data_IF_701611607642
#
_entry.id   IF_701611607642
#
_cell.length_a   1.000
_cell.length_b   1.000
_cell.length_c   1.000
_cell.angle_alpha   90.00
_cell.angle_beta   90.00
_cell.angle_gamma   90.00
#
_symmetry.space_group_name_H-M   'P 1'
#
loop_
_entity.id
_entity.type
_entity.pdbx_description
1 polymer ?
#
# COMPACT_ATOMS: atom_id res chain seq x y z
N UNK A 1 -14.80 -18.33 -10.63
CA UNK A 1 -14.31 -18.29 -11.72
C UNK A 1 -14.72 -17.21 -12.92
N UNK A 2 -15.54 -16.23 -12.60
CA UNK A 2 -15.65 -15.15 -13.23
C UNK A 2 -14.46 -14.08 -13.69
N UNK A 3 -14.00 -13.76 -12.82
CA UNK A 3 -12.92 -13.32 -12.38
C UNK A 3 -11.24 -13.70 -13.37
N UNK A 4 -11.20 -15.17 -13.20
CA UNK A 4 -10.31 -15.83 -14.16
C UNK A 4 -11.06 -15.87 -15.76
N UNK A 5 -12.26 -15.66 -16.12
CA UNK A 5 -12.32 -15.68 -17.31
C UNK A 5 -12.52 -14.19 -18.06
N UNK A 6 -12.31 -13.53 -17.25
CA UNK A 6 -12.11 -11.90 -17.31
C UNK A 6 -10.27 -11.91 -17.79
N UNK A 7 -9.64 -12.28 -16.90
CA UNK A 7 -8.11 -12.37 -16.75
C UNK A 7 -7.97 -12.79 -18.27
N UNK A 8 -7.98 -13.64 -18.53
CA UNK A 8 -7.74 -14.78 -19.57
C UNK A 8 -8.51 -14.22 -21.32
N UNK A 9 -9.36 -13.69 -20.98
CA UNK A 9 -10.10 -13.05 -22.53
C UNK A 9 -9.57 -11.88 -22.76
N UNK A 10 -8.94 -11.05 -21.72
CA UNK A 10 -8.51 -9.53 -21.55
C UNK A 10 -7.09 -9.70 -22.17
N UNK A 11 -5.89 -10.54 -21.49
CA UNK A 11 -5.07 -11.07 -21.87
C UNK A 11 -4.52 -11.66 -23.24
N UNK A 12 -5.64 -12.27 -24.39
CA UNK A 12 -5.85 -13.11 -25.58
C UNK A 12 -7.13 -12.33 -25.91
N UNK A 13 -7.14 -11.40 -26.37
CA UNK A 13 -8.84 -10.62 -27.10
C UNK A 13 -8.90 -11.48 -28.43
N UNK A 14 -8.35 -12.25 -29.17
CA UNK A 14 -8.02 -12.42 -30.31
C UNK A 14 -8.42 -14.34 -29.99
N UNK A 15 -8.45 -14.83 -28.63
CA UNK A 15 -9.00 -16.41 -28.65
C UNK A 15 -10.41 -16.03 -28.90
N UNK A 16 -10.77 -17.76 -29.48
CA UNK A 16 -11.87 -18.43 -30.13
C UNK A 16 -12.84 -18.60 -28.91
N UNK A 17 -13.91 -18.26 -28.85
CA UNK A 17 -15.04 -18.92 -27.48
C UNK A 17 -14.71 -20.27 -27.28
N UNK A 18 -14.98 -21.22 -27.94
CA UNK A 18 -14.61 -22.53 -27.78
C UNK A 18 -13.63 -22.84 -26.90
N UNK A 19 -12.49 -22.07 -27.42
CA UNK A 19 -10.88 -22.49 -26.29
C UNK A 19 -11.24 -21.73 -25.02
N UNK A 20 -11.86 -20.17 -24.98
CA UNK A 20 -12.03 -19.97 -23.71
C UNK A 20 -12.83 -20.45 -22.50
N UNK A 21 -13.99 -21.01 -23.27
CA UNK A 21 -14.72 -22.32 -22.45
C UNK A 21 -14.29 -23.94 -22.57
N UNK A 22 -13.41 -24.59 -22.90
CA UNK A 22 -12.76 -25.26 -22.56
C UNK A 22 -11.72 -24.96 -21.32
N UNK A 23 -11.19 -23.77 -21.32
CA UNK A 23 -10.03 -23.74 -20.84
C UNK A 23 -10.48 -23.19 -19.10
N UNK A 24 -11.85 -22.73 -19.38
CA UNK A 24 -12.98 -22.36 -18.15
C UNK A 24 -13.71 -23.16 -17.23
N UNK A 25 -13.68 -24.89 -18.21
CA UNK A 25 -14.47 -26.02 -17.86
C UNK A 25 -13.48 -27.10 -17.35
N UNK A 26 -12.40 -26.81 -17.56
CA UNK A 26 -11.05 -27.42 -17.05
C UNK A 26 -10.39 -27.06 -15.54
N UNK A 27 -10.35 -25.70 -15.67
CA UNK A 27 -10.44 -25.19 -14.08
C UNK A 27 -11.71 -25.65 -13.04
N UNK A 28 -12.90 -25.25 -13.78
CA UNK A 28 -14.19 -25.55 -13.00
C UNK A 28 -13.76 -26.86 -12.50
N UNK A 29 -13.57 -28.05 -13.22
CA UNK A 29 -13.71 -29.35 -12.83
C UNK A 29 -12.55 -29.86 -12.20
N UNK A 30 -11.22 -29.47 -12.21
CA UNK A 30 -10.15 -29.77 -11.12
C UNK A 30 -10.19 -28.70 -10.27
N UNK A 31 -10.62 -27.65 -10.04
CA UNK A 31 -10.26 -26.44 -9.07
C UNK A 31 -11.44 -25.71 -7.94
N UNK A 32 -12.86 -26.05 -8.92
CA UNK A 32 -13.78 -25.79 -7.81
C UNK A 32 -14.45 -27.27 -7.12
N UNK A 33 -15.09 -26.75 -5.96
CA UNK A 33 -15.95 -27.52 -4.69
C UNK A 33 -16.74 -26.82 -4.52
N UNK A 34 -18.26 -27.17 -5.12
CA UNK A 34 -18.16 -28.10 -5.95
C UNK A 34 -17.95 -27.38 -6.86
N UNK A 35 -18.03 -28.30 -8.59
CA UNK A 35 -18.13 -27.56 -10.14
C UNK A 35 -19.32 -26.70 -10.14
N UNK A 36 -19.21 -25.59 -10.87
CA UNK A 36 -20.35 -24.69 -11.46
C UNK A 36 -20.74 -25.91 -12.28
N UNK A 37 -22.07 -25.51 -12.71
CA UNK A 37 -23.40 -26.00 -13.62
C UNK A 37 -22.82 -25.14 -15.22
N UNK A 38 -22.96 -25.82 -16.02
CA UNK A 38 -22.53 -25.88 -17.24
C UNK A 38 -23.21 -24.87 -17.75
N UNK A 39 -24.69 -24.05 -17.56
CA UNK A 39 -24.97 -23.14 -17.90
C UNK A 39 -24.48 -22.12 -17.25
N UNK A 40 -24.15 -22.04 -15.88
CA UNK A 40 -23.20 -20.39 -15.35
C UNK A 40 -22.29 -20.59 -15.87
N UNK A 41 -21.36 -21.62 -16.39
CA UNK A 41 -19.58 -21.64 -16.98
C UNK A 41 -20.62 -20.75 -18.37
N UNK A 42 -21.12 -21.24 -19.12
CA UNK A 42 -22.05 -20.72 -20.45
C UNK A 42 -21.85 -19.28 -20.33
N UNK A 43 -22.73 -18.94 -18.88
CA UNK A 43 -23.55 -17.52 -19.06
C UNK A 43 -22.24 -16.61 -18.89
N UNK A 44 -21.11 -16.96 -18.01
CA UNK A 44 -20.05 -16.44 -17.93
C UNK A 44 -18.93 -15.55 -19.00
N UNK A 45 -18.66 -17.25 -19.90
CA UNK A 45 -18.20 -17.01 -20.82
C UNK A 45 -18.66 -16.46 -21.88
N UNK A 46 -20.13 -16.21 -22.11
CA UNK A 46 -20.76 -15.32 -23.11
C UNK A 46 -20.88 -14.07 -22.88
N UNK A 47 -21.08 -13.59 -22.00
CA UNK A 47 -20.80 -12.45 -21.11
C UNK A 47 -19.49 -12.04 -21.30
N UNK A 48 -18.13 -12.08 -20.92
CA UNK A 48 -16.87 -11.94 -21.38
C UNK A 48 -16.34 -12.16 -22.41
N UNK A 49 -16.84 -12.95 -23.26
CA UNK A 49 -16.20 -13.11 -24.76
C UNK A 49 -17.31 -11.79 -25.42
N UNK A 50 -18.80 -11.57 -25.27
CA UNK A 50 -19.27 -10.56 -26.06
C UNK A 50 -18.35 -8.94 -25.59
N UNK A 51 -18.04 -9.06 -24.51
CA UNK A 51 -17.41 -7.33 -24.12
C UNK A 51 -15.65 -7.58 -24.57
N UNK A 52 -15.32 -8.23 -24.75
CA UNK A 52 -13.72 -8.46 -24.91
C UNK A 52 -13.15 -7.10 -25.41
N UNK A 53 -13.80 -6.45 -26.26
CA UNK A 53 -12.85 -5.50 -27.01
C UNK A 53 -12.66 -3.92 -25.56
N UNK A 54 -13.74 -4.20 -24.79
CA UNK A 54 -14.15 -3.47 -24.34
C UNK A 54 -13.66 -3.68 -22.55
N UNK A 55 -13.51 -4.60 -22.16
CA UNK A 55 -12.48 -5.03 -21.53
C UNK A 55 -10.61 -4.76 -21.21
N UNK A 56 -10.34 -4.28 -19.94
CA UNK A 56 -9.18 -3.65 -19.48
C UNK A 56 -8.85 -5.30 -18.47
N UNK A 57 -7.60 -5.56 -18.43
CA UNK A 57 -6.86 -6.15 -18.05
C UNK A 57 -6.68 -5.55 -16.42
N UNK A 58 -7.12 -7.09 -15.48
CA UNK A 58 -7.13 -6.60 -13.68
C UNK A 58 -5.66 -6.40 -13.70
N UNK A 59 -4.94 -5.52 -13.74
CA UNK A 59 -3.21 -4.84 -13.68
C UNK A 59 -3.25 -5.63 -11.96
N UNK A 60 -2.20 -6.26 -11.44
CA UNK A 60 -1.92 -6.70 -10.34
C UNK A 60 -1.12 -5.22 -9.58
N UNK A 61 -1.50 -5.18 -8.04
CA UNK A 61 -1.27 -4.28 -7.28
C UNK A 61 0.35 -4.23 -7.72
N UNK A 62 1.31 -2.80 -8.06
CA UNK A 62 2.45 -2.88 -8.09
C UNK A 62 3.37 -3.39 -6.63
N UNK A 63 4.55 -4.10 -7.00
CA UNK A 63 5.04 -4.33 -5.57
C UNK A 63 5.48 -3.30 -5.23
N UNK A 64 5.66 -3.10 -3.92
CA UNK A 64 6.64 -2.21 -3.37
C UNK A 64 7.91 -2.18 -3.21
N UNK A 65 8.61 -3.50 -3.25
CA UNK A 65 9.69 -4.21 -3.50
C UNK A 65 10.38 -4.62 -4.39
N UNK A 66 11.22 -4.34 -5.32
CA UNK A 66 11.60 -5.40 -6.32
C UNK A 66 13.46 -5.64 -5.74
N UNK A 67 13.62 -7.04 -5.75
CA UNK A 67 14.78 -7.67 -6.09
C UNK A 67 15.51 -7.68 -6.60
N UNK A 68 16.91 -7.50 -7.17
CA UNK A 68 17.86 -7.70 -8.51
C UNK A 68 17.72 -9.38 -8.33
N UNK A 69 17.43 -10.01 -9.28
CA UNK A 69 17.75 -11.51 -9.41
C UNK A 69 18.98 -11.67 -9.74
N UNK A 70 19.89 -11.28 -9.81
CA UNK A 70 21.53 -11.80 -9.43
C UNK A 70 21.62 -12.22 -7.82
N UNK A 71 20.92 -12.01 -7.05
CA UNK A 71 21.08 -12.37 -5.51
C UNK A 71 20.35 -13.57 -5.54
N UNK A 72 20.79 -14.80 -5.11
CA UNK A 72 20.70 -15.49 -4.43
C UNK A 72 19.69 -15.57 -2.98
N UNK A 73 18.63 -14.65 -3.27
CA UNK A 73 17.90 -14.43 -1.96
C UNK A 73 16.67 -15.11 -1.84
N UNK A 74 16.69 -16.10 -0.45
CA UNK A 74 15.47 -16.93 -0.46
C UNK A 74 14.68 -15.74 0.36
N UNK A 75 13.21 -16.57 0.65
CA UNK A 75 11.63 -15.71 0.72
C UNK A 75 11.96 -14.97 2.27
N UNK A 76 12.91 -15.66 3.08
CA UNK A 76 13.03 -15.40 4.72
C UNK A 76 14.07 -13.89 4.45
N UNK A 77 14.87 -13.76 3.40
CA UNK A 77 16.00 -13.10 3.98
C UNK A 77 15.09 -11.65 2.50
N UNK A 78 14.36 -11.71 1.75
CA UNK A 78 13.35 -10.85 1.21
C UNK A 78 12.63 -10.34 1.99
N UNK A 79 11.77 -10.95 2.52
CA UNK A 79 11.02 -10.50 3.79
C UNK A 79 11.71 -9.98 5.09
N UNK A 80 13.00 -9.93 5.57
CA UNK A 80 13.79 -8.97 6.31
C UNK A 80 14.16 -8.15 5.96
N UNK A 81 14.22 -7.81 5.02
CA UNK A 81 15.00 -6.87 3.62
C UNK A 81 13.95 -5.60 3.48
N UNK A 82 12.93 -6.54 3.11
CA UNK A 82 11.33 -5.47 3.42
C UNK A 82 10.75 -4.57 4.41
N UNK A 83 10.97 -5.84 5.40
CA UNK A 83 10.62 -5.36 6.89
C UNK A 83 11.66 -4.21 7.58
N UNK A 84 12.73 -4.14 7.03
CA UNK A 84 13.79 -3.14 7.67
C UNK A 84 13.19 -2.13 7.06
N UNK A 85 13.26 -1.87 5.69
CA UNK A 85 13.03 -0.89 4.44
C UNK A 85 11.56 -0.12 5.28
N UNK A 86 10.54 -0.64 5.31
CA UNK A 86 8.97 -0.29 5.99
C UNK A 86 9.03 0.06 7.27
N UNK A 87 10.34 -0.64 7.99
CA UNK A 87 10.34 -0.05 9.45
C UNK A 87 11.10 1.51 9.51
N UNK A 88 12.14 1.50 8.52
CA UNK A 88 12.97 2.46 8.51
C UNK A 88 11.62 3.94 7.95
N UNK A 89 11.01 3.19 6.75
CA UNK A 89 10.23 4.39 6.39
C UNK A 89 9.39 4.92 7.29
N UNK A 90 8.82 4.12 8.26
CA UNK A 90 7.85 4.56 9.12
C UNK A 90 8.33 5.61 10.06
N UNK A 91 9.48 4.86 10.44
CA UNK A 91 10.49 6.26 11.41
C UNK A 91 10.46 7.33 10.64
N UNK A 92 10.82 7.49 9.64
CA UNK A 92 10.93 8.66 8.81
C UNK A 92 9.62 9.43 8.81
N UNK A 93 8.99 8.80 8.08
CA UNK A 93 7.53 9.95 8.51
C UNK A 93 7.24 10.03 9.26
N UNK A 94 7.43 9.42 10.30
CA UNK A 94 7.00 9.95 11.94
C UNK A 94 8.00 11.27 12.47
N UNK A 95 9.16 10.83 11.97
CA UNK A 95 10.53 12.61 12.33
C UNK A 95 9.79 13.26 11.38
N UNK A 96 9.26 13.55 9.64
CA UNK A 96 8.85 14.18 9.29
C UNK A 96 7.30 14.85 9.36
N UNK A 97 6.49 13.99 10.61
CA UNK A 97 5.40 14.91 10.69
C UNK A 97 5.64 15.73 11.97
N UNK A 98 6.64 15.13 12.76
CA UNK A 98 6.74 15.63 14.36
C UNK A 98 7.44 17.22 13.78
N UNK A 99 8.88 17.09 12.75
CA UNK A 99 9.52 18.18 12.42
C UNK A 99 8.47 19.36 11.54
N UNK A 100 7.48 19.05 10.67
CA UNK A 100 6.46 19.72 9.87
C UNK A 100 5.90 20.64 11.37
N UNK A 101 5.67 19.93 11.80
CA UNK A 101 4.57 20.39 13.55
C UNK A 101 5.50 21.39 14.00
N UNK A 102 6.67 20.93 14.36
CA UNK A 102 7.61 21.66 15.14
C UNK A 102 8.13 23.22 13.98
N UNK A 103 8.17 22.86 12.87
CA UNK A 103 8.52 24.41 11.93
C UNK A 103 7.33 25.12 12.19
N UNK A 104 5.95 24.37 11.89
CA UNK A 104 4.66 25.13 11.40
C UNK A 104 4.18 25.87 12.82
N UNK A 105 4.82 25.77 14.37
CA UNK A 105 4.61 26.03 15.34
C UNK A 105 3.85 27.69 15.92
N UNK A 106 2.57 27.42 15.89
CA UNK A 106 1.89 28.84 16.12
C UNK A 106 2.33 28.87 17.54
N UNK A 107 3.00 30.02 18.14
CA UNK A 107 3.09 29.86 19.42
C UNK A 107 2.10 31.05 20.24
N UNK A 108 0.94 31.83 19.10
CA UNK A 108 0.37 32.70 19.52
C UNK A 108 -0.84 31.65 19.93
N UNK A 109 -1.25 30.73 19.32
CA UNK A 109 -2.09 29.80 19.69
C UNK A 109 -2.04 28.32 21.08
N UNK A 110 -0.58 28.58 21.01
CA UNK A 110 -0.39 27.22 21.53
C UNK A 110 0.67 27.55 22.86
N UNK A 111 0.95 28.71 22.43
CA UNK A 111 1.81 28.95 23.25
C UNK A 111 3.51 27.87 23.03
N UNK A 112 3.94 27.72 24.04
CA UNK A 112 5.10 26.89 24.49
C UNK A 112 5.32 25.43 23.73
N UNK A 113 5.92 24.94 23.17
CA UNK A 113 5.95 23.88 22.58
C UNK A 113 6.35 22.88 23.31
N UNK A 114 5.68 21.78 23.23
CA UNK A 114 5.38 20.52 24.66
C UNK A 114 5.43 19.48 24.02
N UNK A 115 5.96 18.50 24.41
CA UNK A 115 5.63 17.24 23.88
C UNK A 115 4.26 17.10 23.93
N UNK A 116 3.39 17.33 24.43
CA UNK A 116 1.78 16.95 24.47
C UNK A 116 1.09 17.94 23.95
N UNK A 117 1.41 19.05 23.50
CA UNK A 117 0.89 19.57 22.44
C UNK A 117 1.87 19.71 20.84
N UNK A 118 2.83 18.97 20.56
CA UNK A 118 2.73 18.57 19.31
C UNK A 118 2.82 17.02 19.06
N UNK A 119 2.20 16.24 19.97
CA UNK A 119 1.29 14.96 19.83
C UNK A 119 -0.23 15.26 19.63
N UNK A 120 -0.55 16.45 20.13
CA UNK A 120 -1.89 16.67 19.76
C UNK A 120 -2.27 17.56 18.29
N UNK A 121 -1.23 18.08 17.93
CA UNK A 121 -1.31 18.52 16.87
C UNK A 121 -0.58 17.81 15.17
N UNK A 122 0.13 17.26 15.60
CA UNK A 122 0.56 15.92 14.89
C UNK A 122 -0.44 15.07 14.59
N UNK A 123 -1.24 14.71 15.51
CA UNK A 123 -1.90 13.30 15.56
C UNK A 123 -1.55 12.18 15.54
N UNK A 124 -0.68 12.24 16.74
CA UNK A 124 0.65 11.34 17.28
C UNK A 124 0.78 10.56 18.57
N UNK A 125 0.58 9.41 18.80
CA UNK A 125 1.44 8.96 19.91
C UNK A 125 2.43 9.75 20.81
N UNK A 126 2.09 10.04 21.79
CA UNK A 126 3.05 10.64 22.86
C UNK A 126 4.34 10.01 22.96
N UNK A 127 4.45 8.46 22.96
CA UNK A 127 5.49 8.25 23.20
C UNK A 127 6.37 8.16 22.16
N UNK A 128 5.77 8.50 20.74
CA UNK A 128 6.33 8.52 19.56
C UNK A 128 7.25 9.70 19.43
N UNK A 129 6.52 10.72 19.59
CA UNK A 129 6.63 12.14 19.93
C UNK A 129 8.03 12.29 20.64
N UNK A 130 7.86 11.63 22.24
CA UNK A 130 8.89 11.69 22.82
C UNK A 130 10.34 10.92 22.79
N UNK A 131 9.99 10.14 22.06
CA UNK A 131 11.43 9.12 21.11
C UNK A 131 12.01 10.50 20.39
N UNK A 132 11.47 10.92 19.81
CA UNK A 132 12.15 11.81 18.42
C UNK A 132 12.01 13.17 18.96
N UNK A 133 11.50 13.50 20.04
CA UNK A 133 11.54 15.12 20.16
C UNK A 133 12.71 16.04 20.89
N UNK A 134 13.96 15.33 21.75
CA UNK A 134 15.12 15.76 21.84
C UNK A 134 15.83 15.89 20.67
N UNK A 135 16.04 14.80 19.52
CA UNK A 135 16.90 14.67 18.40
C UNK A 135 16.77 15.96 17.38
N UNK A 136 15.10 16.34 17.25
CA UNK A 136 14.46 17.01 16.32
C UNK A 136 13.96 18.25 16.36
N UNK A 137 14.57 18.70 17.60
CA UNK A 137 14.72 20.05 18.82
C UNK A 137 15.85 20.65 18.20
N UNK A 138 17.24 19.94 18.48
CA UNK A 138 18.02 19.61 18.62
C UNK A 138 18.83 20.01 17.23
N UNK A 139 18.06 19.45 16.29
CA UNK A 139 18.42 19.53 14.86
C UNK A 139 17.74 20.91 14.26
N UNK A 140 16.45 21.45 14.34
CA UNK A 140 15.75 22.71 14.07
C UNK A 140 16.47 24.00 14.80
N UNK A 141 17.82 23.84 15.78
CA UNK A 141 18.14 24.55 16.63
C UNK A 141 16.70 25.60 17.21
N UNK A 142 15.68 24.66 17.33
CA UNK A 142 14.76 25.69 18.34
C UNK A 142 14.90 25.37 19.56
N UNK A 143 15.58 27.02 19.70
CA UNK A 143 16.66 27.75 21.25
C UNK A 143 15.10 27.56 22.06
N UNK A 144 15.43 27.53 23.21
CA UNK A 144 14.17 27.96 24.56
C UNK A 144 14.19 29.53 24.46
N UNK A 145 14.59 30.39 23.68
CA UNK A 145 14.54 31.83 23.83
C UNK A 145 13.30 32.59 22.81
N UNK A 146 12.57 31.76 22.00
CA UNK A 146 11.14 32.46 21.59
C UNK A 146 10.22 32.18 22.31
N UNK A 147 10.59 31.96 23.57
CA UNK A 147 9.57 31.11 24.58
C UNK A 147 9.28 32.61 25.20
N UNK A 148 9.42 33.89 24.99
CA UNK A 148 9.79 34.77 25.83
C UNK A 148 9.14 36.06 25.09
N UNK A 149 8.78 36.18 24.23
CA UNK A 149 8.21 37.63 23.62
C UNK A 149 6.93 37.16 23.33
N UNK A 150 6.04 37.41 24.82
CA UNK A 150 4.22 37.55 25.12
C UNK A 150 4.34 37.88 26.34
N UNK A 151 5.00 39.36 26.39
CA UNK A 151 4.29 40.29 27.42
C UNK A 151 2.82 40.82 27.25
#
# INVERSE_FOLDING_TARGET
>A
MSSIAHQLITLNKSCPKSRLFALINVINKDKMIPPLDINEINSIVNKKYRNRHNLTPLINASRRFFYNPEYSLNATQKRRLTIKKINRDRIEMSKMKITKTLTNWDYKKHGKITIKGVASISNMDRKTVQKYYSELIEKLNISKTKQIQCK
#
